data_IF_606379279359
#
_entry.id   IF_606379279359
#
_cell.length_a   1.000
_cell.length_b   1.000
_cell.length_c   1.000
_cell.angle_alpha   90.00
_cell.angle_beta   90.00
_cell.angle_gamma   90.00
#
_symmetry.space_group_name_H-M   'P 1'
#
loop_
_entity.id
_entity.type
_entity.pdbx_description
1 polymer ?
#
# COMPACT_ATOMS: atom_id res chain seq x y z
N UNK A 1 2.28 -63.03 -28.79
CA UNK A 1 2.43 -61.90 -27.33
C UNK A 1 2.69 -60.84 -28.35
N UNK A 2 3.47 -60.55 -29.25
CA UNK A 2 3.66 -59.23 -30.20
C UNK A 2 2.39 -58.49 -30.55
N UNK A 3 1.53 -59.27 -30.89
CA UNK A 3 0.21 -58.21 -31.39
C UNK A 3 -0.49 -57.60 -30.44
N UNK A 4 -0.13 -58.29 -29.15
CA UNK A 4 -1.13 -57.49 -28.04
C UNK A 4 -0.52 -56.14 -27.40
N UNK A 5 0.89 -56.15 -27.38
CA UNK A 5 1.68 -55.29 -27.01
C UNK A 5 1.50 -54.14 -27.78
N UNK A 6 1.17 -54.13 -29.06
CA UNK A 6 1.16 -53.15 -30.34
C UNK A 6 -0.50 -52.78 -30.43
N UNK A 7 -1.83 -53.51 -29.99
CA UNK A 7 -2.59 -53.37 -29.77
C UNK A 7 -3.07 -52.39 -28.47
N UNK A 8 -2.01 -52.32 -27.33
CA UNK A 8 -2.26 -51.84 -26.07
C UNK A 8 -1.54 -50.47 -26.57
N UNK A 9 -0.50 -50.38 -26.85
CA UNK A 9 0.25 -49.34 -27.22
C UNK A 9 -0.65 -48.00 -28.30
N UNK A 10 -1.48 -48.78 -29.33
CA UNK A 10 -1.86 -47.69 -30.15
C UNK A 10 -3.57 -47.52 -29.39
N UNK A 11 -3.89 -47.70 -28.37
CA UNK A 11 -4.78 -47.72 -27.15
C UNK A 11 -4.40 -46.30 -26.27
N UNK A 12 -3.46 -46.72 -25.76
CA UNK A 12 -2.63 -45.43 -24.97
C UNK A 12 -2.61 -44.34 -25.73
N UNK A 13 -1.73 -44.55 -26.76
CA UNK A 13 -1.28 -43.16 -27.91
C UNK A 13 -2.76 -42.84 -28.35
N UNK A 14 -3.90 -43.38 -28.24
CA UNK A 14 -4.98 -42.55 -28.45
C UNK A 14 -5.43 -42.04 -27.35
N UNK A 15 -5.55 -42.08 -26.24
CA UNK A 15 -6.14 -41.63 -25.13
C UNK A 15 -5.17 -40.25 -24.67
N UNK A 16 -3.75 -40.60 -25.34
CA UNK A 16 -2.78 -39.16 -24.93
C UNK A 16 -3.13 -38.04 -26.09
N UNK A 17 -3.65 -38.66 -27.06
CA UNK A 17 -3.71 -37.73 -28.54
C UNK A 17 -4.91 -36.95 -28.81
N UNK A 18 -6.38 -37.56 -27.93
CA UNK A 18 -7.70 -36.94 -27.84
C UNK A 18 -7.69 -36.60 -26.23
N UNK A 19 -6.82 -36.23 -25.34
CA UNK A 19 -7.04 -35.78 -24.57
C UNK A 19 -7.33 -33.68 -24.81
N UNK A 20 -8.96 -33.29 -24.67
CA UNK A 20 -8.65 -32.07 -25.74
C UNK A 20 -7.84 -31.05 -24.68
N UNK A 21 -7.09 -30.14 -25.48
CA UNK A 21 -6.06 -28.92 -24.48
C UNK A 21 -6.83 -28.31 -23.28
N UNK A 22 -6.57 -28.91 -22.38
CA UNK A 22 -7.58 -28.27 -21.25
C UNK A 22 -6.86 -26.86 -20.78
N UNK A 23 -7.59 -25.54 -21.26
CA UNK A 23 -7.14 -24.35 -21.19
C UNK A 23 -6.87 -24.29 -19.94
N UNK A 24 -5.57 -24.02 -19.21
CA UNK A 24 -5.19 -23.60 -17.54
C UNK A 24 -5.99 -22.15 -17.41
N UNK A 25 -6.44 -22.16 -16.39
CA UNK A 25 -7.46 -21.08 -15.59
C UNK A 25 -6.08 -19.65 -15.62
N UNK A 26 -5.98 -19.15 -16.42
CA UNK A 26 -5.09 -18.27 -16.85
C UNK A 26 -5.58 -16.92 -15.68
N UNK A 27 -4.79 -16.74 -14.75
CA UNK A 27 -5.38 -15.56 -13.59
C UNK A 27 -3.86 -14.81 -13.67
N UNK A 28 -4.44 -13.13 -14.11
CA UNK A 28 -3.68 -12.56 -14.23
C UNK A 28 -3.39 -11.29 -13.43
N UNK A 29 -2.38 -10.99 -12.76
CA UNK A 29 -2.22 -9.84 -11.82
C UNK A 29 -1.33 -8.45 -12.69
N UNK A 30 -2.01 -7.25 -12.32
CA UNK A 30 -0.88 -6.07 -12.91
C UNK A 30 -0.20 -5.55 -11.30
N UNK A 31 0.93 -4.86 -11.74
CA UNK A 31 1.36 -4.48 -10.37
C UNK A 31 0.71 -3.08 -10.63
N UNK A 32 -0.18 -2.61 -9.67
CA UNK A 32 -0.41 -1.58 -8.83
C UNK A 32 0.21 -0.57 -8.89
N UNK A 33 1.48 -0.41 -8.48
CA UNK A 33 2.90 0.40 -8.64
C UNK A 33 2.93 1.18 -9.88
N UNK A 34 3.47 0.35 -10.91
CA UNK A 34 3.60 0.56 -11.85
C UNK A 34 3.29 1.75 -12.79
N UNK A 35 3.83 2.07 -13.10
CA UNK A 35 3.68 3.50 -14.60
C UNK A 35 2.80 4.44 -14.11
N UNK A 36 1.56 4.24 -13.07
CA UNK A 36 0.47 4.78 -12.79
C UNK A 36 0.35 5.52 -11.60
N UNK A 37 0.92 4.97 -10.65
CA UNK A 37 1.33 5.44 -8.88
C UNK A 37 2.73 5.42 -8.60
N UNK A 38 3.58 5.90 -9.51
CA UNK A 38 4.80 6.83 -9.28
C UNK A 38 4.93 7.70 -9.21
N UNK A 39 3.44 8.16 -10.11
CA UNK A 39 3.33 9.50 -10.23
C UNK A 39 3.20 10.61 -8.35
N UNK A 40 4.01 11.59 -8.15
CA UNK A 40 4.15 12.39 -7.06
C UNK A 40 2.42 13.22 -7.16
N UNK A 41 1.78 13.05 -5.97
CA UNK A 41 -0.09 13.43 -6.40
C UNK A 41 0.02 14.81 -6.21
N UNK A 42 -0.41 15.96 -7.02
CA UNK A 42 0.57 17.46 -7.56
C UNK A 42 -0.73 18.00 -6.12
N UNK A 43 -2.15 17.70 -5.86
CA UNK A 43 -2.78 18.76 -5.28
C UNK A 43 -3.82 17.15 -4.13
N UNK A 44 -4.53 17.84 -3.19
CA UNK A 44 -5.14 16.97 -2.43
C UNK A 44 -4.77 15.55 -1.32
N UNK A 45 -5.98 15.04 -1.61
CA UNK A 45 -5.43 13.60 -1.04
C UNK A 45 -5.79 12.48 -1.96
N UNK A 46 -5.09 11.44 -1.83
CA UNK A 46 -5.55 10.08 -2.20
C UNK A 46 -5.85 9.16 -1.35
N UNK A 47 -7.24 8.21 -1.35
CA UNK A 47 -7.58 7.14 -0.46
C UNK A 47 -7.61 5.89 -1.12
N UNK A 48 -6.83 4.77 -1.00
CA UNK A 48 -7.45 3.93 -2.04
C UNK A 48 -7.67 2.40 -1.03
N UNK A 49 -8.88 1.77 -1.46
CA UNK A 49 -8.33 0.37 -0.54
C UNK A 49 -8.02 -0.92 -1.54
N UNK A 50 -7.37 -1.20 -1.80
CA UNK A 50 -6.70 -2.49 -2.91
C UNK A 50 -6.45 -3.86 -2.39
N UNK A 51 -7.87 -4.65 -3.10
CA UNK A 51 -7.20 -6.16 -2.41
C UNK A 51 -6.53 -6.60 -3.45
N UNK A 52 -5.57 -7.61 -3.36
CA UNK A 52 -4.42 -8.17 -3.86
C UNK A 52 -3.23 -8.71 -3.00
N UNK A 53 -2.03 -9.07 -3.66
CA UNK A 53 -1.01 -9.28 -3.03
C UNK A 53 0.26 -8.40 -3.07
N UNK A 54 0.73 -8.71 -1.35
CA UNK A 54 2.09 -7.66 -1.90
C UNK A 54 2.89 -8.76 -2.10
N UNK A 55 4.36 -8.75 -2.83
CA UNK A 55 5.47 -9.66 -2.70
C UNK A 55 6.30 -9.24 -1.57
N UNK A 56 6.52 -10.14 -0.72
CA UNK A 56 7.47 -9.84 0.55
C UNK A 56 8.95 -10.97 0.77
N UNK A 57 9.40 -10.27 1.11
CA UNK A 57 10.45 -11.51 1.08
C UNK A 57 11.24 -11.66 2.63
N UNK A 58 11.61 -12.71 2.90
CA UNK A 58 11.94 -13.01 4.32
C UNK A 58 12.92 -11.57 4.56
N UNK A 59 13.54 -10.87 4.24
CA UNK A 59 14.06 -9.59 4.65
C UNK A 59 12.85 -8.06 4.79
N UNK A 60 12.25 -8.20 3.44
CA UNK A 60 11.08 -7.03 3.32
C UNK A 60 9.82 -7.77 3.56
N UNK A 61 9.52 -7.47 4.98
CA UNK A 61 8.36 -7.77 5.72
C UNK A 61 7.28 -6.47 5.33
N UNK A 62 7.39 -5.57 4.80
CA UNK A 62 6.55 -4.50 4.37
C UNK A 62 6.23 -4.45 3.09
N UNK A 63 5.04 -3.79 2.63
CA UNK A 63 4.77 -4.02 1.63
C UNK A 63 5.26 -2.64 0.76
N UNK A 64 6.27 -2.74 -0.05
CA UNK A 64 6.78 -1.39 -0.14
C UNK A 64 6.82 -0.81 -1.47
N UNK A 65 5.53 -1.16 -2.57
CA UNK A 65 5.14 -0.95 -3.61
C UNK A 65 5.34 -2.23 -4.16
N UNK A 66 5.21 -3.46 -4.00
CA UNK A 66 4.89 -4.81 -4.78
C UNK A 66 3.47 -5.44 -4.69
N UNK A 67 2.61 -4.44 -4.87
CA UNK A 67 1.34 -4.40 -4.64
C UNK A 67 0.61 -5.25 -6.11
N UNK A 68 -0.05 -6.31 -6.06
CA UNK A 68 -0.27 -7.09 -7.48
C UNK A 68 -1.72 -6.85 -7.25
N UNK A 69 -2.73 -6.66 -8.38
CA UNK A 69 -4.42 -6.51 -8.13
C UNK A 69 -4.21 -7.47 -9.40
N UNK A 70 -5.76 -8.25 -8.93
CA UNK A 70 -6.13 -9.34 -9.92
C UNK A 70 -6.92 -8.41 -11.44
N UNK A 71 -6.63 -8.74 -12.13
CA UNK A 71 -7.71 -8.57 -13.30
C UNK A 71 -8.83 -9.25 -13.13
N UNK A 72 -10.07 -8.33 -13.25
CA UNK A 72 -11.39 -8.28 -13.12
C UNK A 72 -11.70 -9.34 -13.85
N UNK A 73 -11.32 -9.32 -15.01
CA UNK A 73 -11.57 -9.90 -15.98
C UNK A 73 -11.54 -11.59 -15.83
N UNK A 74 -10.63 -11.49 -14.98
CA UNK A 74 -9.80 -13.17 -14.85
C UNK A 74 -10.45 -13.68 -13.58
N UNK A 75 -11.28 -12.83 -12.88
CA UNK A 75 -11.76 -13.48 -11.23
C UNK A 75 -12.56 -14.48 -11.35
N UNK A 76 -12.66 -15.04 -10.75
CA UNK A 76 -13.58 -16.33 -10.92
C UNK A 76 -14.80 -16.24 -9.32
N UNK A 77 -16.16 -16.64 -9.72
CA UNK A 77 -16.73 -16.82 -8.14
C UNK A 77 -17.64 -15.86 -7.52
N UNK A 78 -17.02 -16.04 -6.25
CA UNK A 78 -16.93 -14.68 -5.47
C UNK A 78 -16.05 -13.57 -5.49
N UNK A 79 -15.15 -13.84 -6.17
CA UNK A 79 -14.13 -12.65 -6.45
C UNK A 79 -14.54 -11.28 -8.38
N UNK A 80 -15.44 -12.48 -8.67
CA UNK A 80 -16.09 -11.57 -9.76
C UNK A 80 -17.05 -10.18 -9.31
N UNK A 81 -17.43 -10.45 -7.95
CA UNK A 81 -18.83 -9.44 -6.82
C UNK A 81 -17.62 -8.48 -6.27
N UNK A 82 -15.94 -8.92 -6.18
CA UNK A 82 -15.35 -7.73 -5.43
C UNK A 82 -14.82 -6.99 -5.97
N UNK A 83 -15.04 -5.69 -5.59
CA UNK A 83 -13.77 -4.74 -6.58
C UNK A 83 -12.17 -4.74 -6.17
N UNK A 84 -11.79 -4.97 -7.16
CA UNK A 84 -10.43 -5.23 -6.65
C UNK A 84 -9.70 -3.85 -6.55
N UNK A 85 -10.02 -2.99 -6.53
CA UNK A 85 -9.58 -1.38 -6.31
C UNK A 85 -10.69 -0.30 -6.24
N UNK A 86 -10.76 0.26 -4.93
CA UNK A 86 -11.54 1.65 -4.84
C UNK A 86 -10.83 2.80 -4.09
N UNK A 87 -10.80 4.02 -5.08
CA UNK A 87 -10.17 4.82 -4.80
C UNK A 87 -11.21 6.35 -4.43
N UNK A 88 -10.87 7.00 -3.39
CA UNK A 88 -11.43 8.63 -3.06
C UNK A 88 -10.09 9.62 -3.60
N UNK A 89 -10.76 10.57 -4.31
CA UNK A 89 -9.98 11.63 -4.35
C UNK A 89 -10.27 12.77 -3.63
N UNK A 90 -9.63 13.58 -2.70
CA UNK A 90 -9.90 14.70 -2.02
C UNK A 90 -9.33 16.02 -2.42
N UNK A 91 -10.17 16.78 -2.46
CA UNK A 91 -9.73 18.41 -2.84
C UNK A 91 -9.51 18.66 -1.61
N UNK A 92 -8.33 19.46 -0.85
CA UNK A 92 -8.32 19.58 0.33
C UNK A 92 -8.61 20.97 0.97
N UNK A 93 -8.86 22.23 -0.27
CA UNK A 93 -9.20 23.51 -0.26
C UNK A 93 -10.52 23.45 0.49
N UNK A 94 -11.24 22.49 -0.41
CA UNK A 94 -12.89 22.67 -0.55
C UNK A 94 -13.31 21.49 0.28
N UNK A 95 -12.76 20.32 0.59
CA UNK A 95 -13.37 18.75 0.88
C UNK A 95 -14.72 18.39 -0.20
N UNK A 96 -14.17 18.90 -0.90
CA UNK A 96 -14.98 17.98 -2.33
C UNK A 96 -14.30 16.83 -2.40
N UNK A 97 -14.84 15.15 -2.42
CA UNK A 97 -14.66 14.23 -2.87
C UNK A 97 -15.47 13.78 -3.55
N UNK A 98 -14.65 12.62 -4.76
CA UNK A 98 -15.00 11.43 -5.50
C UNK A 98 -14.32 10.41 -5.18
N UNK A 99 -15.72 9.35 -5.47
CA UNK A 99 -15.26 7.96 -4.71
C UNK A 99 -15.52 7.68 -7.08
N UNK A 100 -14.04 6.71 -7.05
CA UNK A 100 -13.79 5.89 -8.54
C UNK A 100 -13.87 4.55 -7.77
N UNK A 101 -14.42 3.62 -8.82
CA UNK A 101 -14.64 2.09 -9.16
C UNK A 101 -14.75 1.43 -10.33
N UNK A 102 -15.15 0.21 -9.56
CA UNK A 102 -15.20 -0.88 -11.24
C UNK A 102 -14.02 -0.30 -12.13
N UNK A 103 -13.25 -1.49 -11.87
CA UNK A 103 -11.84 -1.30 -12.90
C UNK A 103 -12.41 -2.01 -13.88
N UNK A 104 -11.00 -1.44 -14.86
CA UNK A 104 -10.67 -2.58 -15.82
C UNK A 104 -9.31 -2.31 -16.36
N UNK A 105 -8.29 -3.32 -17.33
CA UNK A 105 -7.67 -2.94 -17.62
C UNK A 105 -7.40 -2.85 -19.45
N UNK A 106 -6.64 -1.90 -19.68
CA UNK A 106 -6.56 -2.07 -21.16
C UNK A 106 -5.22 -1.37 -21.20
N UNK A 107 -4.24 -2.44 -22.53
CA UNK A 107 -2.97 -2.71 -22.35
C UNK A 107 -1.97 -2.25 -21.03
N UNK A 108 -2.17 -2.52 -20.32
CA UNK A 108 -1.83 -2.51 -18.80
C UNK A 108 -1.99 -1.73 -17.97
N UNK A 109 -2.69 -0.31 -18.94
CA UNK A 109 -2.99 0.60 -17.63
C UNK A 109 -4.72 0.65 -17.10
N UNK A 110 -4.44 0.91 -15.83
CA UNK A 110 -5.35 1.02 -14.65
C UNK A 110 -6.75 2.28 -15.37
N UNK A 111 -8.03 1.72 -15.61
CA UNK A 111 -8.84 2.54 -15.98
C UNK A 111 -10.36 2.40 -14.72
N UNK A 112 -10.59 3.77 -14.28
CA UNK A 112 -11.59 3.42 -13.15
C UNK A 112 -13.73 4.09 -14.19
N UNK A 113 -14.21 2.89 -14.26
CA UNK A 113 -14.95 2.97 -15.08
C UNK A 113 -16.67 3.54 -14.11
N UNK A 114 -16.47 3.89 -13.10
CA UNK A 114 -17.62 4.38 -12.18
C UNK A 114 -16.62 5.23 -11.39
N UNK A 115 -18.03 7.19 -11.28
CA UNK A 115 -17.08 7.72 -10.66
C UNK A 115 -18.61 8.47 -9.77
N UNK A 116 -18.86 8.61 -8.91
CA UNK A 116 -19.69 9.22 -7.62
C UNK A 116 -19.27 10.69 -6.65
N UNK A 117 -19.92 11.25 -6.60
CA UNK A 117 -19.59 12.16 -5.22
C UNK A 117 -19.66 11.99 -4.44
N UNK A 118 -18.98 12.17 -2.86
CA UNK A 118 -19.07 12.02 -1.61
C UNK A 118 -19.00 13.27 -1.04
N UNK A 119 -20.25 13.57 -0.01
CA UNK A 119 -20.31 14.36 0.76
C UNK A 119 -19.34 14.04 1.93
N UNK A 120 -18.67 14.79 2.48
CA UNK A 120 -17.83 14.61 3.73
C UNK A 120 -18.24 15.51 5.05
N UNK A 121 -18.52 14.51 5.74
CA UNK A 121 -19.09 14.98 7.40
C UNK A 121 -17.88 15.54 7.85
N UNK A 122 -18.12 16.53 9.01
CA UNK A 122 -17.21 17.71 9.90
C UNK A 122 -15.99 16.53 10.80
N UNK A 123 -16.70 15.37 11.43
CA UNK A 123 -15.42 14.57 11.82
C UNK A 123 -14.55 13.90 10.99
N UNK A 124 -15.08 13.36 9.35
CA UNK A 124 -13.99 12.80 8.61
C UNK A 124 -13.19 13.77 8.04
N UNK A 125 -13.73 15.25 7.64
CA UNK A 125 -12.69 16.43 7.65
C UNK A 125 -12.01 16.40 8.22
N UNK A 126 -12.05 16.26 9.71
CA UNK A 126 -10.96 16.91 11.00
C UNK A 126 -9.90 15.32 10.83
N UNK A 127 -10.76 14.23 11.01
CA UNK A 127 -10.04 13.32 10.58
C UNK A 127 -9.03 13.17 9.73
N UNK A 128 -9.26 13.71 8.22
CA UNK A 128 -8.35 13.74 6.57
C UNK A 128 -7.14 14.82 7.34
N UNK A 129 -7.32 16.18 8.04
CA UNK A 129 -7.09 16.86 8.19
C UNK A 129 -5.53 16.29 9.35
N UNK A 130 -6.00 15.86 10.14
CA UNK A 130 -4.57 14.99 10.89
C UNK A 130 -4.09 14.41 10.84
N UNK A 131 -4.94 13.41 9.74
CA UNK A 131 -3.90 12.34 8.82
C UNK A 131 -3.12 12.89 7.90
N UNK A 132 -3.39 13.95 7.17
CA UNK A 132 -2.35 14.67 6.24
C UNK A 132 -1.13 14.85 7.32
N UNK A 133 -1.43 15.97 8.39
CA UNK A 133 -0.27 16.29 9.48
C UNK A 133 0.77 15.31 9.61
N UNK A 134 -0.28 14.68 10.21
CA UNK A 134 0.61 12.98 10.83
C UNK A 134 1.95 12.56 9.66
N UNK A 135 1.51 12.24 8.05
CA UNK A 135 2.17 11.83 7.00
C UNK A 135 3.01 12.80 6.65
N UNK A 136 2.65 14.07 7.14
CA UNK A 136 3.96 15.17 6.69
C UNK A 136 4.97 14.70 7.80
N UNK A 137 4.59 14.47 9.24
CA UNK A 137 5.46 14.10 10.18
C UNK A 137 6.06 12.89 9.50
N UNK A 138 5.98 11.99 9.30
CA UNK A 138 6.52 10.72 8.65
C UNK A 138 7.28 11.04 7.51
N UNK A 139 6.91 11.89 6.64
CA UNK A 139 7.88 12.00 5.37
C UNK A 139 9.01 12.88 5.80
N UNK A 140 8.76 13.65 6.53
CA UNK A 140 10.25 14.62 6.70
C UNK A 140 11.06 13.75 7.95
N UNK A 141 10.26 12.24 9.16
CA UNK A 141 11.14 11.70 9.45
C UNK A 141 12.10 10.75 8.60
N UNK A 142 10.99 9.70 7.65
CA UNK A 142 11.72 9.20 6.61
C UNK A 142 12.78 9.86 5.50
N UNK A 143 12.74 10.96 5.09
CA UNK A 143 14.11 11.71 4.82
C UNK A 143 15.12 12.38 5.17
N UNK A 144 14.77 11.50 6.69
CA UNK A 144 16.30 11.73 6.97
C UNK A 144 17.50 11.48 6.69
N UNK A 145 18.52 11.97 6.04
CA UNK A 145 19.65 11.07 6.18
C UNK A 145 20.50 11.54 7.24
N UNK A 146 21.17 10.12 7.77
CA UNK A 146 22.35 10.16 9.04
C UNK A 146 23.59 9.71 8.68
N UNK A 147 24.45 10.01 9.15
CA UNK A 147 26.12 9.82 8.95
C UNK A 147 26.55 8.56 8.78
N UNK A 148 25.41 7.74 9.84
CA UNK A 148 25.56 6.15 9.40
C UNK A 148 24.58 5.87 8.52
N UNK A 149 24.46 4.78 7.72
CA UNK A 149 23.38 4.16 6.84
C UNK A 149 22.19 3.87 8.25
N UNK A 150 21.47 4.57 7.31
CA UNK A 150 19.99 3.85 8.26
C UNK A 150 19.65 2.36 7.65
N UNK A 151 20.00 1.45 8.18
CA UNK A 151 19.83 0.31 7.78
C UNK A 151 18.06 0.17 7.71
N UNK A 152 17.64 0.46 6.79
CA UNK A 152 15.91 0.68 6.40
C UNK A 152 16.39 -1.09 5.73
N UNK A 153 15.42 -2.35 6.18
CA UNK A 153 16.09 -2.95 5.59
C UNK A 153 15.12 -3.16 4.20
N UNK A 154 16.39 -2.89 3.42
CA UNK A 154 16.45 -2.87 1.76
C UNK A 154 15.40 -2.61 0.81
N UNK A 155 15.59 -1.21 0.31
CA UNK A 155 15.00 -0.98 -0.80
C UNK A 155 14.71 -1.52 -2.18
N UNK A 156 13.80 -3.02 -1.64
CA UNK A 156 13.45 -3.60 -3.01
C UNK A 156 14.60 -4.55 -3.85
N UNK A 157 13.90 -5.51 -4.35
CA UNK A 157 14.98 -6.32 -5.52
C UNK A 157 15.19 -6.31 -7.11
N UNK A 158 16.18 -4.99 -6.49
CA UNK A 158 16.50 -4.76 -7.83
C UNK A 158 17.85 -5.35 -8.61
N UNK A 159 18.65 -5.63 -7.63
CA UNK A 159 19.89 -6.14 -7.81
C UNK A 159 20.28 -7.63 -7.22
N UNK A 160 19.54 -8.81 -6.91
CA UNK A 160 19.49 -9.89 -5.89
C UNK A 160 19.55 -11.39 -7.11
N UNK A 161 20.89 -11.47 -7.89
CA UNK A 161 20.65 -12.64 -8.78
C UNK A 161 20.86 -14.01 -7.70
N UNK A 162 19.35 -14.62 -7.13
CA UNK A 162 19.75 -15.62 -6.19
C UNK A 162 18.20 -16.19 -6.29
N UNK A 163 17.49 -17.64 -6.06
CA UNK A 163 16.15 -17.80 -5.68
C UNK A 163 15.75 -17.19 -4.30
N UNK A 164 15.26 -16.29 -4.32
CA UNK A 164 14.83 -15.38 -3.44
C UNK A 164 13.24 -15.52 -3.57
N UNK A 165 12.99 -16.62 -2.48
CA UNK A 165 11.67 -16.54 -2.12
C UNK A 165 10.54 -15.63 -2.06
N UNK A 166 10.03 -15.20 -3.08
CA UNK A 166 8.81 -13.87 -2.58
C UNK A 166 7.49 -14.66 -2.44
N UNK A 167 7.38 -14.66 -1.33
CA UNK A 167 5.81 -14.77 -0.63
C UNK A 167 5.00 -13.99 -0.90
N UNK A 168 3.80 -14.43 -1.48
CA UNK A 168 2.51 -13.58 -1.58
C UNK A 168 1.76 -13.31 -0.58
N UNK A 169 1.70 -12.31 0.38
CA UNK A 169 0.84 -11.77 1.11
C UNK A 169 -0.12 -11.61 0.73
N UNK A 170 -1.44 -12.28 0.32
CA UNK A 170 -3.03 -11.88 -0.41
C UNK A 170 -3.80 -11.30 1.17
N UNK A 171 -4.00 -9.83 0.88
CA UNK A 171 -4.47 -8.71 1.85
C UNK A 171 -5.44 -8.00 1.24
N UNK A 172 -6.49 -7.24 2.31
CA UNK A 172 -6.57 -5.82 1.81
C UNK A 172 -5.61 -4.77 2.31
N UNK A 173 -5.23 -3.44 1.25
CA UNK A 173 -4.05 -2.97 1.81
C UNK A 173 -4.88 -1.85 1.53
N UNK A 174 -5.11 -0.38 2.51
CA UNK A 174 -5.27 0.84 2.38
C UNK A 174 -3.93 1.77 1.66
N UNK A 175 -4.18 2.20 0.72
CA UNK A 175 -3.09 3.44 0.22
C UNK A 175 -3.27 4.85 0.50
N UNK A 176 -2.90 5.54 1.23
CA UNK A 176 -2.65 7.31 1.36
C UNK A 176 -1.44 8.06 0.16
N UNK A 177 -2.05 8.84 -0.70
CA UNK A 177 -1.12 9.68 -1.08
C UNK A 177 -1.59 10.85 -1.03
N UNK A 178 -0.55 11.92 -0.91
CA UNK A 178 -0.67 13.31 -0.41
C UNK A 178 0.60 13.92 -1.25
N UNK A 179 0.49 15.15 -1.66
CA UNK A 179 1.91 15.98 -2.31
C UNK A 179 2.55 15.99 -0.87
N UNK A 180 2.80 15.60 0.15
CA UNK A 180 3.90 15.86 1.37
C UNK A 180 4.42 14.76 0.94
N UNK A 181 4.07 13.23 0.53
CA UNK A 181 4.78 12.13 0.56
C UNK A 181 5.73 12.63 -1.01
N UNK A 182 7.30 12.41 -0.11
CA UNK A 182 8.38 12.60 -1.27
C UNK A 182 9.23 11.38 -1.34
N UNK A 183 9.46 10.25 -0.48
CA UNK A 183 10.11 9.21 -0.81
C UNK A 183 9.67 8.34 -1.27
N UNK A 184 9.90 7.80 -2.12
CA UNK A 184 10.09 6.30 -3.33
C UNK A 184 9.47 5.43 -2.46
N UNK A 185 8.17 4.86 -2.87
CA UNK A 185 7.35 5.29 -3.81
C UNK A 185 6.75 6.28 -3.03
N UNK A 186 5.91 7.36 -3.41
CA UNK A 186 5.40 8.58 -2.57
C UNK A 186 3.99 8.42 -2.11
N UNK A 187 3.78 6.97 -1.51
CA UNK A 187 2.88 6.54 -0.73
C UNK A 187 2.46 5.81 0.88
N UNK A 188 2.06 5.73 1.26
CA UNK A 188 1.64 5.64 2.86
C UNK A 188 0.89 3.89 2.81
N UNK A 189 1.12 2.76 2.91
CA UNK A 189 0.75 1.67 3.21
C UNK A 189 0.31 0.70 4.02
N UNK A 190 -0.78 0.41 4.35
CA UNK A 190 -1.48 -0.60 5.48
C UNK A 190 -1.93 -1.31 5.04
N UNK A 191 -1.33 -2.42 5.45
CA UNK A 191 -1.98 -3.82 5.55
C UNK A 191 -3.46 -3.79 6.57
N UNK A 192 -4.35 -3.78 5.87
CA UNK A 192 -5.68 -3.70 6.98
C UNK A 192 -5.81 -4.88 7.43
N UNK A 193 -5.60 -5.95 6.69
CA UNK A 193 -5.99 -7.30 7.42
C UNK A 193 -5.36 -8.27 8.65
N UNK A 194 -3.70 -7.51 8.61
CA UNK A 194 -3.10 -8.11 9.34
C UNK A 194 -2.67 -6.93 10.22
N UNK A 195 -3.16 -5.65 10.94
CA UNK A 195 -3.16 -5.25 11.82
C UNK A 195 -3.44 -5.49 12.80
N UNK A 196 -2.49 -5.44 13.74
CA UNK A 196 -2.55 -5.46 15.28
C UNK A 196 -3.42 -4.87 15.85
N UNK A 197 -4.44 -5.25 16.78
CA UNK A 197 -5.84 -4.98 16.90
C UNK A 197 -5.42 -4.28 18.79
N UNK A 198 -4.23 -4.54 19.31
CA UNK A 198 -3.49 -4.00 20.15
C UNK A 198 -3.42 -2.55 19.96
N UNK A 199 -3.35 -1.75 18.93
CA UNK A 199 -3.45 -0.46 18.64
C UNK A 199 -4.64 0.27 19.08
N UNK A 200 -5.96 -0.38 19.21
CA UNK A 200 -6.97 0.65 19.73
C UNK A 200 -6.72 0.76 21.40
N UNK A 201 -5.72 0.05 21.83
CA UNK A 201 -5.65 0.07 23.53
C UNK A 201 -4.27 1.77 23.35
N UNK A 202 -3.44 1.94 22.63
CA UNK A 202 -2.41 2.48 22.89
C UNK A 202 -3.19 3.57 22.14
N UNK A 203 -2.60 4.56 23.65
CA UNK A 203 -2.84 6.29 23.65
C UNK A 203 -1.76 6.91 23.29
N UNK A 204 -1.78 8.13 22.56
CA UNK A 204 -1.19 9.01 21.96
C UNK A 204 -0.32 9.73 22.85
N UNK A 205 1.08 10.01 23.32
CA UNK A 205 1.40 10.63 24.63
C UNK A 205 2.23 11.72 24.10
N UNK A 206 2.33 12.06 22.89
CA UNK A 206 3.12 13.06 22.50
C UNK A 206 2.80 14.38 22.14
N UNK A 207 3.69 14.85 22.11
CA UNK A 207 2.95 16.48 21.52
C UNK A 207 2.08 17.00 20.75
N UNK A 208 1.27 17.66 20.82
CA UNK A 208 0.40 18.33 19.79
C UNK A 208 1.15 17.92 18.07
N UNK A 209 0.13 17.62 17.19
CA UNK A 209 0.87 17.35 15.94
C UNK A 209 1.48 18.50 15.10
N UNK A 210 1.11 19.66 14.90
CA UNK A 210 1.52 21.16 15.11
C UNK A 210 2.87 21.39 15.83
N UNK A 211 3.09 21.47 16.73
CA UNK A 211 3.92 21.51 17.75
C UNK A 211 5.75 20.05 17.30
N UNK A 212 4.92 18.94 17.12
CA UNK A 212 5.77 18.12 16.51
C UNK A 212 6.44 18.19 15.61
N UNK A 213 5.31 18.75 14.49
CA UNK A 213 6.08 19.26 13.36
C UNK A 213 6.76 20.24 13.30
N UNK A 214 6.81 21.24 14.16
CA UNK A 214 7.58 22.49 14.09
C UNK A 214 8.71 21.93 14.93
N UNK A 215 9.00 21.43 16.08
CA UNK A 215 9.67 20.75 16.65
C UNK A 215 10.94 19.91 15.90
N UNK A 216 10.18 19.16 14.83
CA UNK A 216 10.90 18.00 13.82
C UNK A 216 11.78 18.92 13.18
N UNK A 217 11.45 20.15 12.50
CA UNK A 217 12.13 21.11 11.40
C UNK A 217 13.29 21.57 12.09
N UNK A 218 12.62 22.07 13.19
CA UNK A 218 14.00 22.39 13.72
C UNK A 218 14.61 21.93 14.59
N UNK A 219 14.36 20.52 14.76
CA UNK A 219 15.37 19.61 14.91
C UNK A 219 16.71 19.18 13.82
N UNK A 220 16.00 19.27 12.60
CA UNK A 220 16.95 18.84 11.51
C UNK A 220 17.56 20.17 11.16
N UNK A 221 17.30 20.98 11.42
CA UNK A 221 17.84 22.41 10.87
C UNK A 221 19.48 22.38 12.06
N UNK A 222 18.99 22.31 13.42
CA UNK A 222 20.20 22.19 13.96
C UNK A 222 21.02 20.95 14.42
N UNK A 223 20.73 20.29 13.73
CA UNK A 223 21.59 19.20 14.13
C UNK A 223 21.98 18.26 12.24
N UNK A 224 21.94 18.99 11.84
CA UNK A 224 23.05 18.66 9.90
C UNK A 224 23.75 19.02 10.17
N UNK A 225 24.92 18.70 9.94
CA UNK A 225 26.44 18.73 9.71
C UNK A 225 26.25 19.56 8.00
N UNK A 226 27.47 19.41 8.10
CA UNK A 226 28.13 20.05 6.53
C UNK A 226 27.69 19.07 5.20
N UNK A 227 27.51 18.06 5.52
CA UNK A 227 27.11 17.39 4.56
C UNK A 227 25.75 16.83 4.27
N UNK A 228 24.97 17.84 5.41
CA UNK A 228 23.02 17.70 5.07
C UNK A 228 22.98 16.47 5.52
N UNK A 229 23.43 15.97 6.24
CA UNK A 229 23.21 14.43 7.47
C UNK A 229 23.29 15.01 9.11
N UNK A 230 22.22 13.75 9.30
CA UNK A 230 22.28 14.19 11.38
C UNK A 230 22.72 13.08 11.90
N UNK A 231 23.33 13.03 12.83
CA UNK A 231 24.18 12.65 13.64
C UNK A 231 23.12 11.17 14.03
N UNK A 232 23.51 9.50 13.84
CA UNK A 232 22.50 8.30 14.04
C UNK A 232 22.32 8.38 15.22
N UNK A 233 23.20 9.12 16.53
CA UNK A 233 23.05 8.71 17.81
C UNK A 233 21.40 9.98 18.09
N UNK A 234 22.20 10.91 17.72
CA UNK A 234 20.89 12.41 17.83
C UNK A 234 19.35 11.32 16.81
N UNK A 235 19.71 11.00 16.08
CA UNK A 235 18.34 10.37 15.32
C UNK A 235 17.57 9.56 15.82
N UNK A 236 18.40 8.79 16.86
CA UNK A 236 18.21 7.41 16.91
C UNK A 236 17.13 7.99 18.32
N UNK A 237 18.11 8.80 19.41
CA UNK A 237 17.52 9.68 20.31
C UNK A 237 16.22 10.05 20.54
N UNK A 238 16.08 11.19 19.13
CA UNK A 238 14.65 11.22 18.80
C UNK A 238 13.30 10.59 18.60
N UNK A 239 13.73 9.48 17.59
CA UNK A 239 12.93 8.61 17.23
C UNK A 239 12.40 7.90 18.54
N UNK A 240 13.16 7.45 19.23
CA UNK A 240 12.81 6.87 20.58
C UNK A 240 11.71 7.58 20.77
N UNK A 241 12.54 8.79 21.53
CA UNK A 241 11.37 9.59 22.51
C UNK A 241 10.32 10.55 21.86
N UNK A 242 10.26 10.20 20.81
CA UNK A 242 9.38 11.86 20.30
C UNK A 242 8.43 10.79 18.56
N UNK A 243 8.97 9.66 18.56
CA UNK A 243 8.11 9.22 18.01
C UNK A 243 7.35 7.32 18.35
N UNK A 244 8.33 6.59 18.66
CA UNK A 244 8.18 5.53 19.31
C UNK A 244 7.44 5.24 20.52
N UNK A 245 8.54 5.80 21.53
CA UNK A 245 7.73 6.13 22.61
C UNK A 245 6.29 6.82 22.98
N UNK A 246 6.19 7.50 22.35
CA UNK A 246 4.68 8.54 22.29
C UNK A 246 3.55 7.73 21.77
N UNK A 247 3.69 6.49 21.05
CA UNK A 247 2.86 5.70 20.38
C UNK A 247 2.52 6.64 18.67
N UNK A 248 3.61 7.20 18.17
CA UNK A 248 3.00 8.44 16.96
C UNK A 248 2.36 7.17 15.82
N UNK A 249 2.86 6.20 15.52
CA UNK A 249 2.84 5.25 14.09
C UNK A 249 1.62 4.31 14.39
N UNK A 250 1.49 3.88 15.84
CA UNK A 250 0.06 3.64 16.43
C UNK A 250 -1.14 4.40 16.07
N UNK A 251 -0.85 5.60 16.72
CA UNK A 251 -1.80 6.46 16.60
C UNK A 251 -2.56 7.21 14.91
N UNK A 252 -1.27 7.01 14.03
CA UNK A 252 -1.12 7.42 12.81
C UNK A 252 -2.61 6.27 12.03
N UNK A 253 -2.07 5.02 12.39
CA UNK A 253 -2.89 3.35 11.94
C UNK A 253 -4.25 3.82 12.28
N UNK A 254 -4.44 3.68 13.54
CA UNK A 254 -5.63 3.91 14.46
C UNK A 254 -6.73 5.01 13.45
N UNK A 255 -6.11 6.27 13.43
CA UNK A 255 -6.45 7.63 12.33
C UNK A 255 -7.51 7.33 11.55
N UNK A 256 -6.21 6.38 10.69
CA UNK A 256 -6.87 5.84 9.18
C UNK A 256 -7.66 4.81 9.08
N UNK A 257 -7.61 3.60 10.24
CA UNK A 257 -9.14 2.81 10.22
C UNK A 257 -10.26 3.45 10.61
N UNK A 258 -10.51 4.56 11.83
CA UNK A 258 -11.13 4.79 12.40
C UNK A 258 -12.27 5.49 11.08
N UNK A 259 -11.08 6.78 9.98
CA UNK A 259 -11.71 7.41 8.91
C UNK A 259 -12.13 6.01 7.86
N UNK A 260 -11.28 5.36 7.77
CA UNK A 260 -12.20 4.09 6.76
C UNK A 260 -13.34 3.38 7.34
N UNK A 261 -13.47 3.28 8.72
CA UNK A 261 -14.70 2.64 8.70
C UNK A 261 -16.18 3.74 9.22
N UNK A 262 -15.33 5.18 9.61
CA UNK A 262 -16.50 5.99 8.91
C UNK A 262 -17.03 6.59 7.56
N UNK A 263 -15.73 6.28 6.85
CA UNK A 263 -16.37 6.36 5.07
C UNK A 263 -17.05 5.14 5.00
N UNK A 264 -17.43 3.67 5.65
CA UNK A 264 -17.65 2.50 5.12
C UNK A 264 -18.98 2.50 4.99
N UNK A 265 -20.17 3.37 4.98
CA UNK A 265 -21.21 3.47 4.47
C UNK A 265 -21.15 3.62 3.36
N UNK A 266 -20.53 5.30 3.06
CA UNK A 266 -20.90 5.25 1.51
C UNK A 266 -19.74 5.23 0.42
N UNK A 267 -18.74 4.46 1.08
CA UNK A 267 -17.50 4.23 0.30
C UNK A 267 -17.12 2.75 -0.27
N UNK A 268 -17.57 1.99 0.68
CA UNK A 268 -17.13 0.39 0.86
C UNK A 268 -18.48 -0.73 0.29
N UNK A 269 -19.46 -0.83 0.61
CA UNK A 269 -20.43 -1.15 0.43
C UNK A 269 -21.47 -1.06 -0.86
N UNK A 270 -20.82 -1.76 -1.62
CA UNK A 270 -21.68 -2.55 -3.01
C UNK A 270 -20.75 -3.96 -3.48
#
# INVERSE_FOLDING_TARGET
MRAVKIILCFLILQTIIFSEPKQLNKVVYYNYNYRGFTEKLKSGMEIHKVKGYCGTTDFVKECNGLLQILDPKYANGTEKNMQSVIKLDIDLSNFTAKKYGNITFDNDYLHFNSESDIVLGNSQKESIKKIRKMLMIHDLVKNITTDEEIIEADDGPSSMTGTIHIKKDFSTYIIIKTPELSYFPPMYVIDYENINKSIWNLEYKGRDFDELYQYLKQFIAKNKNKDDKIPKKKYDEFMEKEIYKTNFYPELTRKILKLNDELGYNFFLE
#
